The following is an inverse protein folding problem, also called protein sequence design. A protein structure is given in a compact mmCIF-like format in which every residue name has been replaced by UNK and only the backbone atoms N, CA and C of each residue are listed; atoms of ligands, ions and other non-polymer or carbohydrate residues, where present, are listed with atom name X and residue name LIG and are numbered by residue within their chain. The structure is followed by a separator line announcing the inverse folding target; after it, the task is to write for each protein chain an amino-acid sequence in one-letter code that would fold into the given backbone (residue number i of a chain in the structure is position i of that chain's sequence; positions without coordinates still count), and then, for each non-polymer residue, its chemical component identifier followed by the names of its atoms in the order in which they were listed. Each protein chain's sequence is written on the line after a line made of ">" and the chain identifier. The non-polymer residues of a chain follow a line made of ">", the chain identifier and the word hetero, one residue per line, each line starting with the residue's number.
data_IF_273616723771
#
_entry.id   IF_273616723771
#
_cell.length_a   1.000
_cell.length_b   1.000
_cell.length_c   1.000
_cell.angle_alpha   90.00
_cell.angle_beta   90.00
_cell.angle_gamma   90.00
#
_symmetry.space_group_name_H-M   'P 1'
#
loop_
_entity.id
_entity.type
_entity.pdbx_description
1 polymer ?
#
# COMPACT_ATOMS: atom_id res chain seq x y z
N UNK A 1 -7.55 4.95 5.12
CA UNK A 1 -8.38 6.29 4.07
C UNK A 1 -7.85 7.45 3.12
N UNK A 2 -8.46 7.95 2.83
CA UNK A 2 -8.15 8.07 1.70
C UNK A 2 -8.80 9.56 1.78
N UNK A 3 -8.26 11.04 0.87
CA UNK A 3 -8.83 12.59 1.49
C UNK A 3 -8.27 13.13 2.48
N UNK A 4 -6.76 12.66 2.57
CA UNK A 4 -6.01 13.15 3.41
C UNK A 4 -5.92 15.03 3.12
N UNK A 5 -6.02 15.45 1.77
CA UNK A 5 -6.06 17.02 1.60
C UNK A 5 -7.15 18.02 2.83
N UNK A 6 -8.22 17.00 2.78
CA UNK A 6 -9.18 17.67 3.57
C UNK A 6 -8.61 17.57 5.31
N UNK A 7 -7.99 17.05 5.31
CA UNK A 7 -7.70 16.91 7.16
C UNK A 7 -6.15 18.11 6.93
N UNK A 8 -5.60 18.02 6.11
CA UNK A 8 -4.70 19.06 5.76
C UNK A 8 -5.42 20.50 5.27
N UNK A 9 -6.48 20.63 5.31
CA UNK A 9 -7.03 21.99 5.27
C UNK A 9 -6.87 22.43 3.43
N UNK A 10 -6.59 21.21 2.71
CA UNK A 10 -6.90 21.37 1.06
C UNK A 10 -8.35 20.78 1.11
N UNK A 11 -8.99 21.32 -0.34
CA UNK A 11 -10.13 20.87 -1.35
C UNK A 11 -10.08 19.90 -2.17
N UNK A 12 -9.10 19.82 -2.91
CA UNK A 12 -8.57 19.38 -4.07
C UNK A 12 -7.03 18.64 -3.82
N UNK A 13 -6.96 16.93 -4.13
CA UNK A 13 -6.03 16.28 -5.10
C UNK A 13 -5.53 16.01 -6.48
N UNK A 14 -4.59 16.19 -6.55
CA UNK A 14 -4.58 15.57 -7.74
C UNK A 14 -3.81 14.02 -7.75
N UNK A 15 -4.37 13.79 -6.63
CA UNK A 15 -3.94 12.09 -7.10
C UNK A 15 -5.58 11.38 -7.56
N UNK A 16 -5.68 10.44 -8.35
CA UNK A 16 -6.87 9.66 -8.18
C UNK A 16 -6.60 8.35 -7.29
N UNK A 17 -8.03 7.99 -6.63
CA UNK A 17 -8.29 6.44 -5.83
C UNK A 17 -8.83 5.72 -6.31
N UNK A 18 -8.27 4.98 -6.33
CA UNK A 18 -9.16 3.23 -6.94
C UNK A 18 -9.07 2.19 -6.01
N UNK A 19 -10.12 1.58 -5.44
CA UNK A 19 -10.15 0.06 -4.73
C UNK A 19 -9.19 -0.68 -5.18
N UNK A 20 -8.01 -1.11 -4.59
CA UNK A 20 -7.31 -2.50 -5.25
C UNK A 20 -7.90 -3.84 -5.20
N UNK A 21 -8.33 -3.68 -3.64
CA UNK A 21 -8.93 -5.27 -3.04
C UNK A 21 -10.82 -4.89 -2.60
N UNK A 22 -11.26 -6.08 -2.97
CA UNK A 22 -12.63 -6.04 -2.74
C UNK A 22 -13.00 -5.42 -0.88
N UNK A 23 -13.79 -5.01 -0.71
CA UNK A 23 -13.91 -4.81 0.96
C UNK A 23 -15.04 -3.59 1.24
N UNK A 24 -15.66 -3.39 2.22
CA UNK A 24 -16.58 -2.49 2.59
C UNK A 24 -15.75 -1.68 3.09
N UNK A 25 -16.12 0.31 3.17
CA UNK A 25 -16.16 1.39 3.17
C UNK A 25 -17.11 2.29 3.83
N UNK A 26 -16.72 3.25 4.07
CA UNK A 26 -17.48 4.50 4.59
C UNK A 26 -17.53 5.74 3.65
N UNK A 27 -18.25 6.26 3.63
CA UNK A 27 -18.14 8.01 2.93
C UNK A 27 -18.47 8.87 3.98
N UNK A 28 -17.82 9.92 4.16
CA UNK A 28 -18.00 11.37 4.50
C UNK A 28 -17.73 12.43 3.51
N UNK A 29 -18.64 13.21 3.36
CA UNK A 29 -18.57 14.40 2.70
C UNK A 29 -17.29 15.46 3.39
N UNK A 30 -16.42 15.93 2.55
CA UNK A 30 -15.56 16.95 3.33
C UNK A 30 -16.08 17.87 3.95
N UNK A 31 -17.30 18.44 3.92
CA UNK A 31 -17.79 19.27 4.95
C UNK A 31 -18.37 19.48 6.17
N UNK A 32 -18.74 17.59 6.34
CA UNK A 32 -18.90 16.77 7.42
C UNK A 32 -18.35 16.45 8.22
N UNK A 33 -17.08 16.00 7.84
CA UNK A 33 -15.82 15.74 8.13
C UNK A 33 -15.11 16.88 8.95
N UNK A 34 -14.85 18.14 8.33
CA UNK A 34 -14.39 19.01 9.00
C UNK A 34 -15.27 19.66 10.54
N UNK A 35 -17.02 19.76 9.91
CA UNK A 35 -17.87 19.89 11.19
C UNK A 35 -17.34 18.91 12.24
N UNK A 36 -17.25 17.73 12.00
CA UNK A 36 -16.83 16.91 13.42
C UNK A 36 -15.15 16.99 13.92
N UNK A 37 -14.25 17.24 12.86
CA UNK A 37 -13.18 17.88 13.46
C UNK A 37 -13.02 18.65 14.49
N UNK A 38 -13.89 19.97 14.15
CA UNK A 38 -14.45 20.99 15.02
C UNK A 38 -15.09 20.75 16.57
N UNK A 39 -15.94 19.82 16.22
CA UNK A 39 -16.64 19.09 17.59
C UNK A 39 -15.61 18.27 18.48
N UNK A 40 -15.08 18.03 17.94
CA UNK A 40 -14.31 16.81 18.74
C UNK A 40 -12.72 17.04 18.45
N UNK A 41 -12.33 16.95 20.18
CA UNK A 41 -11.14 16.99 20.64
C UNK A 41 -10.08 16.67 20.45
N UNK A 42 -10.46 15.04 20.04
CA UNK A 42 -9.36 13.89 19.45
C UNK A 42 -9.62 13.65 18.35
N UNK A 43 -10.57 14.02 17.60
CA UNK A 43 -10.83 13.21 16.21
C UNK A 43 -9.77 14.19 15.10
N UNK A 44 -9.30 15.36 15.21
CA UNK A 44 -8.65 16.27 14.74
C UNK A 44 -6.88 15.39 14.94
N UNK A 45 -6.24 15.75 16.18
CA UNK A 45 -5.34 14.82 16.28
C UNK A 45 -5.10 13.39 16.10
N UNK A 46 -5.84 12.52 15.70
CA UNK A 46 -5.85 11.21 15.52
C UNK A 46 -5.70 11.33 14.08
N UNK A 47 -6.19 12.56 13.22
CA UNK A 47 -6.25 12.29 12.11
C UNK A 47 -5.49 12.71 11.34
N UNK A 48 -4.89 14.06 11.93
CA UNK A 48 -2.96 14.37 12.45
C UNK A 48 -2.25 13.32 12.11
N UNK A 49 -2.08 12.47 12.97
CA UNK A 49 -1.30 11.56 13.30
C UNK A 49 -1.10 10.46 12.60
N UNK A 50 -2.45 10.15 11.58
CA UNK A 50 -2.44 9.50 10.36
C UNK A 50 -1.68 10.02 9.23
N UNK A 51 -2.01 11.32 9.22
CA UNK A 51 -1.47 12.01 7.96
C UNK A 51 0.42 12.25 8.37
N UNK A 52 0.85 12.18 9.19
CA UNK A 52 1.88 11.70 9.61
C UNK A 52 2.62 10.62 9.24
N UNK A 53 2.04 9.80 9.60
CA UNK A 53 2.49 8.01 9.61
C UNK A 53 2.24 7.86 8.20
N UNK A 54 1.38 8.33 7.17
CA UNK A 54 1.23 8.25 5.84
C UNK A 54 2.16 8.96 5.12
N UNK A 55 2.77 10.46 5.48
CA UNK A 55 4.09 10.76 4.96
C UNK A 55 5.33 9.98 5.18
N UNK A 56 5.22 9.55 6.46
CA UNK A 56 6.47 8.75 6.93
C UNK A 56 6.71 7.54 5.85
N UNK A 57 5.59 7.23 5.46
CA UNK A 57 5.20 5.38 4.61
C UNK A 57 5.61 6.22 2.99
N UNK A 58 5.06 7.12 2.68
CA UNK A 58 5.21 7.68 0.98
C UNK A 58 6.77 8.13 1.33
N UNK A 59 7.37 8.52 1.94
CA UNK A 59 9.00 8.84 1.81
C UNK A 59 9.72 8.07 2.24
N UNK A 60 9.21 6.78 3.16
CA UNK A 60 10.12 5.49 2.94
C UNK A 60 9.66 4.76 1.60
N UNK A 61 8.82 4.93 0.94
CA UNK A 61 8.25 4.40 -0.24
C UNK A 61 9.32 5.29 -1.54
N UNK A 62 9.31 6.75 -1.54
CA UNK A 62 10.03 7.44 -2.52
C UNK A 62 11.90 7.06 -2.38
N UNK A 63 12.23 6.39 -0.86
CA UNK A 63 13.13 6.03 -0.78
C UNK A 63 13.55 4.77 -1.38
N UNK A 64 12.89 3.63 -1.09
CA UNK A 64 13.32 2.30 -1.75
C UNK A 64 12.90 2.19 -3.08
N UNK A 65 11.91 3.40 -4.05
CA UNK A 65 11.70 3.55 -5.17
C UNK A 65 13.41 3.99 -5.73
N UNK A 66 14.04 5.03 -5.39
CA UNK A 66 15.63 5.62 -5.50
C UNK A 66 16.73 4.49 -5.30
N UNK A 67 16.19 2.91 -4.55
CA UNK A 67 17.46 2.83 -4.00
C UNK A 67 17.70 1.19 -3.94
N UNK A 68 16.12 0.70 -3.81
CA UNK A 68 16.24 -0.80 -4.00
C UNK A 68 15.90 -1.60 -5.00
N UNK A 69 16.00 -2.73 -5.33
CA UNK A 69 16.16 -3.52 -6.29
C UNK A 69 14.40 -3.76 -6.78
N UNK A 70 14.16 -4.67 -7.72
CA UNK A 70 13.15 -4.93 -8.26
C UNK A 70 12.04 -5.85 -7.20
N UNK A 71 13.21 -6.47 -6.48
CA UNK A 71 12.74 -7.97 -5.58
C UNK A 71 12.42 -7.08 -4.37
N UNK A 72 13.05 -6.40 -3.66
CA UNK A 72 12.93 -5.40 -2.65
C UNK A 72 11.85 -4.84 -2.36
N UNK A 73 11.47 -3.78 -3.49
CA UNK A 73 10.70 -3.16 -3.36
C UNK A 73 8.83 -4.15 -3.75
N UNK A 74 9.31 -5.32 -4.13
CA UNK A 74 8.06 -5.98 -4.37
C UNK A 74 7.49 -6.80 -3.10
N UNK A 75 8.36 -6.96 -2.60
CA UNK A 75 8.36 -7.64 -1.34
C UNK A 75 7.98 -6.64 0.07
N UNK A 76 8.41 -5.82 -0.14
CA UNK A 76 7.54 -4.52 0.35
C UNK A 76 6.29 -4.33 0.31
N UNK A 77 6.18 -4.00 -1.26
CA UNK A 77 4.67 -3.71 -1.55
C UNK A 77 3.64 -4.73 -0.63
N UNK A 78 4.42 -6.19 -1.34
CA UNK A 78 3.25 -7.60 -0.48
C UNK A 78 3.11 -7.34 0.63
N UNK A 79 4.16 -7.03 1.38
CA UNK A 79 3.98 -6.95 3.10
C UNK A 79 3.10 -5.66 3.54
N UNK A 80 2.90 -4.70 2.62
CA UNK A 80 1.89 -3.28 3.06
C UNK A 80 0.60 -3.48 2.31
N UNK A 81 0.77 -4.65 1.24
CA UNK A 81 -0.79 -5.04 1.03
C UNK A 81 -1.31 -5.87 1.98
N UNK A 82 -0.58 -7.28 2.64
CA UNK A 82 -0.86 -7.83 3.31
C UNK A 82 -1.16 -7.57 5.19
N UNK A 83 -0.72 -6.62 5.33
CA UNK A 83 -0.72 -5.49 6.59
C UNK A 83 -2.64 -5.36 6.80
N UNK A 84 -3.40 -5.19 5.53
CA UNK A 84 -4.71 -4.52 5.04
C UNK A 84 -5.90 -5.12 4.77
N UNK A 85 -5.17 -7.26 4.98
CA UNK A 85 -5.74 -7.96 4.15
C UNK A 85 -5.68 -9.19 5.65
N UNK A 86 -6.90 -9.56 6.01
CA UNK A 86 -7.29 -10.91 6.16
C UNK A 86 -6.62 -12.35 6.00
N UNK A 87 -5.78 -12.65 4.88
CA UNK A 87 -5.63 -13.10 4.38
C UNK A 87 -3.93 -13.79 3.81
N UNK A 88 -3.55 -14.46 3.66
CA UNK A 88 -2.21 -14.39 3.29
C UNK A 88 -2.13 -14.90 1.82
N UNK A 89 -3.54 -14.60 0.82
CA UNK A 89 -3.58 -15.03 -0.15
C UNK A 89 -3.78 -13.24 -1.00
N UNK A 90 -3.04 -12.73 -1.97
CA UNK A 90 -3.37 -11.41 -2.42
C UNK A 90 -3.29 -11.61 -4.40
N UNK A 91 -4.82 -11.47 -4.65
CA UNK A 91 -5.62 -11.46 -6.06
C UNK A 91 -5.03 -10.66 -6.89
N UNK A 92 -3.58 -10.24 -7.79
CA UNK A 92 -3.11 -8.92 -7.95
C UNK A 92 -2.52 -10.00 -9.47
N UNK A 93 -2.44 -9.11 -10.40
CA UNK A 93 -1.91 -9.16 -11.68
C UNK A 93 -0.70 -8.46 -12.06
N UNK A 94 0.37 -9.17 -12.70
CA UNK A 94 1.38 -8.80 -12.94
C UNK A 94 1.67 -7.15 -13.65
N UNK A 95 0.34 -6.72 -14.35
CA UNK A 95 0.22 -5.54 -14.75
C UNK A 95 0.10 -4.44 -13.91
N UNK A 96 -0.93 -4.86 -12.84
CA UNK A 96 -0.95 -4.04 -11.60
C UNK A 96 -0.04 -3.88 -11.11
N UNK A 97 0.64 -4.60 -10.43
CA UNK A 97 2.48 -4.71 -10.03
C UNK A 97 3.31 -3.97 -10.44
N UNK A 98 3.13 -4.20 -12.16
CA UNK A 98 4.14 -3.22 -13.13
C UNK A 98 3.70 -1.56 -12.30
N UNK A 99 2.32 -1.54 -12.73
CA UNK A 99 1.96 0.20 -12.18
C UNK A 99 2.38 0.51 -10.92
N UNK A 100 1.91 -0.67 -10.04
CA UNK A 100 2.24 -0.28 -8.68
C UNK A 100 4.05 -0.02 -8.44
N UNK A 101 4.89 -0.63 -8.56
CA UNK A 101 5.87 -0.63 -8.56
C UNK A 101 7.17 0.65 -9.76
N UNK A 102 6.33 1.01 -11.04
CA UNK A 102 6.67 1.85 -11.85
C UNK A 102 7.86 0.89 -12.57
N UNK A 103 7.23 -0.35 -13.04
CA UNK A 103 8.27 -1.17 -13.74
C UNK A 103 7.64 -1.95 -14.87
N UNK A 104 7.87 -2.91 -15.96
CA UNK A 104 7.63 -3.31 -16.63
C UNK A 104 7.07 -4.58 -16.32
N UNK A 105 5.90 -5.40 -16.81
CA UNK A 105 5.47 -6.71 -16.46
C UNK A 105 6.47 -7.86 -16.40
N UNK A 106 7.57 -7.57 -17.42
CA UNK A 106 8.57 -8.58 -17.11
C UNK A 106 9.65 -8.41 -16.35
N UNK A 107 9.74 -7.48 -15.58
CA UNK A 107 10.45 -7.27 -14.22
C UNK A 107 9.58 -7.56 -13.53
N UNK A 108 8.33 -7.62 -13.36
CA UNK A 108 7.43 -8.02 -12.37
C UNK A 108 7.85 -9.69 -12.01
N UNK A 109 7.80 -10.47 -13.49
CA UNK A 109 7.70 -11.32 -13.69
C UNK A 109 8.92 -12.06 -12.73
N UNK A 110 10.18 -11.54 -13.40
CA UNK A 110 11.07 -11.89 -12.78
C UNK A 110 11.60 -11.70 -10.92
N UNK A 111 11.01 -10.97 -10.84
CA UNK A 111 11.05 -10.61 -9.31
C UNK A 111 10.10 -11.29 -8.60
N UNK A 112 8.67 -11.84 -8.84
CA UNK A 112 7.85 -12.76 -8.24
C UNK A 112 8.70 -14.22 -8.49
N UNK A 113 9.50 -14.40 -9.05
CA UNK A 113 10.04 -16.19 -9.61
C UNK A 113 10.90 -15.91 -8.80
N UNK A 114 12.06 -15.05 -8.56
CA UNK A 114 12.84 -14.71 -7.32
C UNK A 114 12.70 -14.86 -6.28
N UNK A 115 11.19 -14.45 -5.35
CA UNK A 115 10.72 -14.43 -3.93
C UNK A 115 10.20 -15.92 -4.15
N UNK A 116 9.46 -16.78 -5.03
CA UNK A 116 9.28 -17.73 -5.01
C UNK A 116 9.79 -18.88 -4.98
N UNK A 117 11.31 -18.40 -5.82
CA UNK A 117 12.01 -19.99 -5.78
C UNK A 117 13.16 -19.80 -4.31
N UNK A 118 12.90 -18.76 -3.65
CA UNK A 118 13.40 -18.46 -2.19
C UNK A 118 12.38 -19.18 -1.12
N UNK A 119 10.84 -19.84 -1.33
CA UNK A 119 9.88 -20.27 -0.61
C UNK A 119 9.29 -19.10 -0.06
N UNK A 120 9.59 -17.32 -0.10
CA UNK A 120 9.10 -16.55 0.60
C UNK A 120 7.57 -16.42 0.49
N UNK A 121 7.13 -16.78 -0.77
CA UNK A 121 5.84 -16.73 -1.83
C UNK A 121 5.53 -17.48 -2.73
N UNK A 122 4.55 -18.15 -2.97
CA UNK A 122 4.09 -19.21 -3.89
C UNK A 122 2.78 -18.23 -4.95
N UNK A 123 3.03 -18.19 -6.05
CA UNK A 123 2.36 -18.09 -7.33
C UNK A 123 1.85 -18.84 -8.18
N UNK A 124 0.40 -18.87 -7.83
CA UNK A 124 -0.89 -19.65 -8.89
C UNK A 124 -1.72 -18.81 -8.99
N UNK A 125 -1.85 -18.71 -10.49
CA UNK A 125 -3.31 -18.99 -11.73
C UNK A 125 -3.59 -17.53 -10.96
N UNK A 126 -3.06 -15.97 -11.08
CA UNK A 126 -3.39 -14.70 -10.77
C UNK A 126 -2.47 -14.59 -9.16
N UNK A 127 -3.16 -15.48 -7.94
CA UNK A 127 -2.86 -15.81 -6.91
C UNK A 127 -1.25 -15.24 -5.86
N UNK A 128 -0.90 -14.50 -5.55
CA UNK A 128 0.10 -14.41 -5.02
C UNK A 128 0.07 -14.94 -3.54
N UNK A 129 0.27 -15.88 -2.92
CA UNK A 129 0.27 -16.35 -1.24
C UNK A 129 1.49 -16.06 -0.68
N UNK A 130 1.41 -15.39 0.67
CA UNK A 130 2.51 -14.93 1.50
C UNK A 130 2.70 -16.62 1.83
N UNK A 131 3.94 -17.13 1.95
CA UNK A 131 4.44 -18.27 2.80
C UNK A 131 4.89 -18.40 3.85
N UNK A 132 6.09 -17.43 3.75
CA UNK A 132 7.14 -16.83 4.54
C UNK A 132 7.52 -15.40 5.05
N UNK A 133 6.26 -14.28 5.99
CA UNK A 133 6.28 -13.43 6.07
C UNK A 133 7.71 -12.83 6.73
N UNK A 134 8.46 -13.84 7.79
CA UNK A 134 9.43 -12.77 8.66
C UNK A 134 10.75 -12.78 7.34
N UNK A 135 10.81 -13.94 7.06
CA UNK A 135 12.03 -13.42 5.68
C UNK A 135 11.44 -13.24 4.58
N UNK A 136 10.23 -12.93 4.35
CA UNK A 136 9.69 -11.66 3.20
C UNK A 136 10.20 -10.32 3.84
N UNK A 137 10.00 -10.15 4.93
CA UNK A 137 10.68 -8.83 5.79
C UNK A 137 12.12 -8.57 5.78
N UNK A 138 12.54 -9.52 5.63
CA UNK A 138 14.26 -9.12 5.71
C UNK A 138 14.47 -8.99 4.06
N UNK A 139 13.93 -9.52 3.20
CA UNK A 139 14.32 -9.46 1.68
C UNK A 139 13.38 -7.93 1.44
N UNK A 140 12.95 -7.22 2.03
CA UNK A 140 12.43 -5.98 2.06
C UNK A 140 12.95 -4.49 2.17
N UNK A 141 14.44 -5.15 3.01
CA UNK A 141 15.44 -3.95 3.52
C UNK A 141 16.97 -3.61 3.01
#
# INVERSE_FOLDING_TARGET
>A
MTGLAVVLGGDQTPNEAFVQNAGAGQRISAANLRKAMQKSSTLQPLLLLFAHTFLIQTSQTARANARSSIEERLARWLLMAHDRLETDDLKITHEFLGVMLGVRRSGVTVALNLLEKTALISVHRGVTTIVERKSLKEAAN
#
